data_IF_557237930362
#
_entry.id   IF_557237930362
#
_cell.length_a   1.000
_cell.length_b   1.000
_cell.length_c   1.000
_cell.angle_alpha   90.00
_cell.angle_beta   90.00
_cell.angle_gamma   90.00
#
_symmetry.space_group_name_H-M   'P 1'
#
loop_
_entity.id
_entity.type
_entity.pdbx_description
1 polymer ?
#
# COMPACT_ATOMS: atom_id res chain seq x y z
N UNK A 1 -8.79 -0.36 22.74
CA UNK A 1 -9.89 -1.52 22.17
C UNK A 1 -10.17 -1.24 21.17
N UNK A 2 -10.65 -2.14 20.54
CA UNK A 2 -11.03 -2.19 19.01
C UNK A 2 -12.23 -1.14 18.73
N UNK A 3 -12.43 -0.61 17.49
CA UNK A 3 -13.44 0.07 17.36
C UNK A 3 -14.63 -0.41 16.93
N UNK A 4 -15.61 -0.04 17.01
CA UNK A 4 -17.03 -0.57 16.62
C UNK A 4 -17.65 -0.55 15.54
N UNK A 5 -17.09 0.13 15.07
CA UNK A 5 -17.12 0.82 13.19
C UNK A 5 -17.47 -0.39 11.84
N UNK A 6 -18.11 -0.21 11.34
CA UNK A 6 -18.21 -1.34 10.11
C UNK A 6 -17.38 -1.20 9.41
N UNK A 7 -17.31 -2.99 8.47
CA UNK A 7 -16.02 -3.16 7.61
C UNK A 7 -16.57 -2.19 6.65
N UNK A 8 -17.47 -2.07 6.04
CA UNK A 8 -17.71 -1.11 4.70
C UNK A 8 -18.08 0.61 4.80
N UNK A 9 -17.39 0.80 6.12
CA UNK A 9 -17.55 2.30 6.36
C UNK A 9 -16.65 3.22 4.96
N UNK A 10 -17.03 4.45 4.92
CA UNK A 10 -16.06 5.20 3.84
C UNK A 10 -14.86 5.18 4.81
N UNK A 11 -14.53 5.76 6.01
CA UNK A 11 -13.32 5.36 6.59
C UNK A 11 -12.61 4.61 6.05
N UNK A 12 -13.06 3.05 6.26
CA UNK A 12 -12.66 2.03 5.24
C UNK A 12 -11.86 2.28 3.85
N UNK A 13 -12.62 2.78 3.33
CA UNK A 13 -12.10 3.18 1.56
C UNK A 13 -11.25 4.35 2.28
N UNK A 14 -11.05 5.17 2.62
CA UNK A 14 -9.54 6.25 3.32
C UNK A 14 -8.47 5.77 3.56
N UNK A 15 -8.66 4.70 4.23
CA UNK A 15 -7.36 3.83 4.71
C UNK A 15 -6.78 3.30 3.51
N UNK A 16 -7.79 2.95 3.16
CA UNK A 16 -7.41 1.71 1.39
C UNK A 16 -6.88 2.52 0.18
N UNK A 17 -7.58 3.56 0.33
CA UNK A 17 -6.87 4.70 -1.02
C UNK A 17 -5.63 5.55 -0.28
N UNK A 18 -5.61 5.75 1.05
CA UNK A 18 -4.52 6.59 1.34
C UNK A 18 -3.23 5.36 1.04
N UNK A 19 -3.57 4.26 1.83
CA UNK A 19 -2.39 3.39 1.41
C UNK A 19 -1.78 3.02 0.17
N UNK A 20 -3.07 2.92 -0.64
CA UNK A 20 -2.32 2.94 -2.14
C UNK A 20 -1.16 2.74 -2.43
N UNK A 21 -1.11 4.23 -2.91
CA UNK A 21 0.22 5.17 -3.04
C UNK A 21 1.49 4.41 -2.31
N UNK A 22 1.29 4.32 -1.38
CA UNK A 22 2.34 3.70 -0.19
C UNK A 22 2.72 2.58 -0.57
N UNK A 23 1.96 1.40 -1.12
CA UNK A 23 2.11 0.39 -1.79
C UNK A 23 2.24 0.31 -2.97
N UNK A 24 2.25 1.16 -3.81
CA UNK A 24 3.22 1.23 -5.05
C UNK A 24 4.72 1.91 -5.24
N UNK A 25 4.49 2.98 -4.49
CA UNK A 25 5.77 3.25 -3.89
C UNK A 25 6.78 2.41 -3.05
N UNK A 26 6.80 1.54 -2.27
CA UNK A 26 7.05 -0.39 -1.87
C UNK A 26 7.66 -0.74 -2.73
N UNK A 27 6.75 -1.02 -3.73
CA UNK A 27 7.28 -2.06 -4.70
C UNK A 27 8.12 -1.68 -5.70
N UNK A 28 8.15 -0.40 -5.91
CA UNK A 28 9.00 0.43 -6.29
C UNK A 28 10.37 0.71 -5.81
N UNK A 29 10.56 0.54 -4.87
CA UNK A 29 11.70 0.36 -4.28
C UNK A 29 12.14 -1.17 -3.97
N UNK A 30 11.78 -2.08 -3.65
CA UNK A 30 12.05 -3.53 -3.60
C UNK A 30 11.28 -4.10 -5.13
N UNK A 31 11.78 -3.62 -6.41
CA UNK A 31 11.33 -3.96 -7.78
C UNK A 31 12.97 -5.05 -7.94
N UNK A 32 13.98 -4.69 -7.46
CA UNK A 32 14.99 -5.65 -7.72
C UNK A 32 14.82 -6.78 -6.88
N UNK A 33 13.96 -7.02 -6.23
CA UNK A 33 13.92 -8.27 -5.20
C UNK A 33 13.34 -9.38 -5.87
N UNK A 34 13.19 -10.53 -4.97
CA UNK A 34 12.42 -11.59 -5.58
C UNK A 34 10.94 -11.67 -5.54
N UNK A 35 10.59 -10.42 -4.47
CA UNK A 35 9.07 -10.40 -4.08
C UNK A 35 8.75 -8.71 -3.99
N UNK A 36 8.69 -8.07 -5.01
CA UNK A 36 8.27 -6.85 -5.17
C UNK A 36 7.42 -6.29 -4.70
N UNK A 37 6.12 -7.17 -5.10
CA UNK A 37 4.96 -7.20 -4.55
C UNK A 37 4.60 -7.21 -2.96
N UNK A 38 5.23 -8.64 -2.29
CA UNK A 38 4.99 -8.52 -1.07
C UNK A 38 5.30 -7.70 -0.01
N UNK A 39 7.11 -7.19 -0.44
CA UNK A 39 7.50 -6.52 0.34
C UNK A 39 7.28 -4.91 0.08
N UNK A 40 6.72 -4.24 -0.95
CA UNK A 40 6.16 -3.45 -1.18
C UNK A 40 4.96 -3.54 -0.60
N UNK A 41 3.78 -4.56 -0.25
CA UNK A 41 2.82 -4.10 0.34
C UNK A 41 3.23 -4.25 1.93
N UNK A 42 4.26 -4.95 2.66
CA UNK A 42 4.86 -4.84 3.75
C UNK A 42 5.36 -3.48 4.29
N UNK A 43 5.92 -2.61 3.09
CA UNK A 43 6.75 -1.17 3.60
C UNK A 43 4.90 -0.08 3.00
N UNK A 44 4.29 -0.70 2.37
CA UNK A 44 3.06 0.45 1.94
C UNK A 44 2.50 0.26 3.09
N UNK A 45 1.87 -0.97 3.75
CA UNK A 45 1.52 -0.98 5.23
C UNK A 45 1.82 -0.22 6.80
N UNK A 46 3.18 0.25 6.80
CA UNK A 46 3.46 0.38 7.49
C UNK A 46 3.32 1.90 8.24
N UNK A 47 2.59 2.74 7.51
CA UNK A 47 2.42 4.15 7.97
C UNK A 47 0.74 3.80 8.30
N UNK A 48 0.39 2.96 7.95
CA UNK A 48 -0.90 2.73 8.11
C UNK A 48 -1.36 1.98 9.57
N UNK A 49 -0.16 1.05 9.89
CA UNK A 49 -0.10 0.45 10.92
C UNK A 49 0.78 1.31 12.37
N UNK A 50 1.38 2.23 12.13
CA UNK A 50 2.16 3.39 12.85
C UNK A 50 0.79 4.40 13.55
N UNK A 51 0.08 4.27 12.12
CA UNK A 51 -1.27 5.24 12.61
C UNK A 51 -2.45 4.50 13.46
N UNK A 52 -2.66 3.23 13.61
CA UNK A 52 -3.21 2.88 14.56
C UNK A 52 -2.50 2.30 15.83
N UNK A 53 -1.51 2.31 15.96
CA UNK A 53 -0.85 1.87 17.00
C UNK A 53 -0.85 3.43 17.79
N UNK A 54 -1.01 4.46 17.10
CA UNK A 54 -0.77 5.50 17.69
C UNK A 54 -2.15 6.06 18.17
N UNK A 55 -3.33 6.17 17.16
CA UNK A 55 -4.28 5.99 17.38
C UNK A 55 -5.11 4.85 18.93
N UNK A 56 -3.91 3.26 18.96
CA UNK A 56 -4.41 2.74 20.08
C UNK A 56 -3.80 3.28 21.32
N UNK A 57 -2.81 4.25 21.68
CA UNK A 57 -2.62 5.17 22.77
C UNK A 57 -3.48 6.66 22.91
N UNK A 58 -4.10 6.86 21.98
CA UNK A 58 -5.62 7.70 22.60
C UNK A 58 -6.71 7.58 23.52
N UNK A 59 -6.74 8.28 24.43
CA UNK A 59 -7.95 8.15 25.04
C UNK A 59 -9.53 8.57 24.07
N UNK A 60 -9.42 9.48 23.56
CA UNK A 60 -10.75 9.44 22.36
C UNK A 60 -10.54 8.57 21.27
N UNK A 61 -9.44 8.03 20.66
CA UNK A 61 -9.52 6.97 19.62
C UNK A 61 -9.38 5.34 20.38
N UNK A 62 -8.86 4.44 19.33
CA UNK A 62 -8.96 3.55 19.44
C UNK A 62 -8.26 2.48 18.75
N UNK A 63 -7.15 1.93 18.74
CA UNK A 63 -6.98 0.47 17.50
C UNK A 63 -7.90 0.19 16.90
N UNK A 64 -7.46 -0.12 15.78
CA UNK A 64 -8.26 -0.77 14.21
C UNK A 64 -8.09 -1.51 13.68
N UNK A 65 -8.10 -3.04 13.87
CA UNK A 65 -7.92 -4.07 13.11
C UNK A 65 -8.62 -3.97 11.64
N UNK A 66 -9.62 -3.18 11.59
CA UNK A 66 -10.47 -3.73 10.37
C UNK A 66 -9.64 -2.09 9.25
N UNK A 67 -9.15 -1.37 10.06
CA UNK A 67 -8.28 0.15 9.34
C UNK A 67 -7.48 -0.42 8.84
N UNK A 68 -6.76 -1.53 9.72
CA UNK A 68 -5.16 -1.62 9.09
C UNK A 68 -5.59 -2.60 8.17
N UNK A 69 -6.61 -3.63 7.90
CA UNK A 69 -7.04 -4.52 6.99
C UNK A 69 -6.97 -3.73 5.84
N UNK A 70 -8.09 -2.26 5.93
CA UNK A 70 -8.04 -1.69 5.01
C UNK A 70 -6.56 -0.85 4.06
N UNK A 71 -6.10 -1.08 5.44
CA UNK A 71 -4.05 -0.26 4.64
C UNK A 71 -3.81 -1.06 4.00
N UNK A 72 -3.97 -2.78 4.75
CA UNK A 72 -3.15 -3.75 3.84
C UNK A 72 -3.69 -4.10 2.29
N UNK A 73 -4.98 -3.71 2.10
CA UNK A 73 -5.16 -4.19 1.07
C UNK A 73 -5.28 -2.96 0.15
N UNK A 74 -5.33 -1.50 0.62
CA UNK A 74 -4.89 -0.69 0.23
C UNK A 74 -3.52 -0.67 -0.84
N UNK A 75 -2.24 -0.87 -0.06
CA UNK A 75 -1.24 -0.91 -0.10
C UNK A 75 -0.92 -2.64 -1.17
N UNK A 76 -1.72 -3.51 -0.85
CA UNK A 76 -1.40 -4.84 -2.25
C UNK A 76 -2.01 -4.54 -3.40
N UNK A 77 -2.70 -3.63 -3.39
CA UNK A 77 -3.31 -3.05 -4.79
C UNK A 77 -2.51 -2.33 -5.33
N UNK A 78 -2.01 -1.10 -4.66
CA UNK A 78 -0.69 -0.15 -5.29
C UNK A 78 0.35 -0.98 -5.44
N UNK A 79 0.81 -2.17 -4.74
CA UNK A 79 1.67 -3.01 -4.85
C UNK A 79 1.93 -3.54 -6.28
N UNK A 80 0.39 -4.82 -6.49
CA UNK A 80 0.37 -4.96 -7.50
C UNK A 80 0.33 -4.18 -9.11
N UNK A 81 -0.69 -3.09 -8.70
CA UNK A 81 -0.81 -2.58 -9.72
C UNK A 81 0.64 -1.16 -9.84
N UNK A 82 1.59 -1.31 -9.21
CA UNK A 82 2.68 -0.55 -10.09
C UNK A 82 3.81 -1.26 -10.67
N UNK A 83 3.68 -3.16 -9.91
CA UNK A 83 4.29 -3.95 -10.24
C UNK A 83 4.09 -4.30 -11.98
N UNK A 84 2.70 -4.12 -12.29
CA UNK A 84 2.29 -4.72 -13.28
C UNK A 84 2.01 -3.32 -14.55
N UNK A 85 2.09 -2.31 -13.95
CA UNK A 85 2.13 -1.16 -14.54
C UNK A 85 3.24 -0.42 -14.70
N UNK A 86 4.53 -0.49 -14.01
CA UNK A 86 5.75 0.39 -14.10
C UNK A 86 6.46 -0.26 -14.75
N UNK A 87 6.85 0.05 -16.14
CA UNK A 87 8.19 -0.50 -16.65
C UNK A 87 9.53 0.52 -16.04
N UNK A 88 10.26 -0.25 -15.80
CA UNK A 88 11.83 0.40 -15.43
C UNK A 88 13.02 0.31 -16.19
N UNK A 89 13.77 0.76 -17.29
CA UNK A 89 15.06 0.57 -17.65
C UNK A 89 16.42 1.60 -17.15
N UNK A 90 17.17 1.14 -16.49
CA UNK A 90 18.37 1.82 -16.34
C UNK A 90 19.35 1.59 -17.00
N UNK A 91 20.17 2.68 -17.77
CA UNK A 91 21.10 2.14 -18.89
C UNK A 91 22.47 3.30 -18.27
N UNK A 92 23.63 3.01 -19.39
CA UNK A 92 24.75 4.13 -19.11
C UNK A 92 24.21 5.73 -19.10
N UNK A 93 22.93 6.23 -19.79
CA UNK A 93 22.55 7.37 -19.88
C UNK A 93 21.84 7.65 -19.34
N UNK A 94 20.67 7.07 -18.48
CA UNK A 94 19.82 7.64 -17.87
C UNK A 94 19.08 6.13 -17.22
N UNK A 95 17.57 6.83 -16.51
CA UNK A 95 16.30 6.31 -15.98
C UNK A 95 15.73 6.17 -17.00
N UNK A 96 15.15 5.70 -17.17
CA UNK A 96 13.51 5.63 -17.84
C UNK A 96 12.37 4.88 -17.07
N UNK A 97 11.03 5.63 -16.51
CA UNK A 97 9.83 4.99 -16.23
C UNK A 97 8.84 5.24 -16.93
N UNK A 98 8.31 4.27 -16.93
CA UNK A 98 7.33 4.03 -18.31
C UNK A 98 6.02 3.18 -18.26
N UNK A 99 5.20 3.47 -18.45
CA UNK A 99 3.49 2.78 -18.03
C UNK A 99 3.55 1.88 -19.66
N UNK A 100 3.56 0.20 -18.68
CA UNK A 100 3.03 -0.52 -19.30
C UNK A 100 1.72 -0.63 -19.57
N UNK A 101 1.23 -1.00 -21.16
CA UNK A 101 -0.29 -1.47 -21.45
C UNK A 101 -0.46 -2.62 -22.17
N UNK A 102 -0.70 -3.75 -21.67
CA UNK A 102 -1.12 -5.13 -22.08
C UNK A 102 -2.20 -5.31 -22.38
N UNK A 103 -2.31 -5.44 -23.69
CA UNK A 103 -3.83 -5.81 -24.62
C UNK A 103 -4.11 -7.08 -24.57
N UNK A 104 -3.46 -8.17 -23.74
CA UNK A 104 -3.59 -9.71 -23.29
C UNK A 104 -3.88 -10.11 -22.29
N UNK A 105 -5.05 -10.22 -21.91
CA UNK A 105 -5.55 -11.00 -20.77
C UNK A 105 -5.56 -12.67 -20.77
#
# INVERSE_FOLDING_TARGET
MQTSDSWTGSDKLAHFAASTPFGALGAYFTRDTAHPVVYGTLIGTAPGLAKEIFDGTCPSAGFSYKDLTADVLGALVGASLAHWAITYHRDSRGTLVGLAYSDRF
#
